data_IF_870828535044
#
_entry.id   IF_870828535044
#
_cell.length_a   1.000
_cell.length_b   1.000
_cell.length_c   1.000
_cell.angle_alpha   90.00
_cell.angle_beta   90.00
_cell.angle_gamma   90.00
#
_symmetry.space_group_name_H-M   'P 1'
#
loop_
_entity.id
_entity.type
_entity.pdbx_description
1 polymer ?
#
# COMPACT_ATOMS: atom_id res chain seq x y z
N UNK A 1 -6.85 -8.25 3.97
CA UNK A 1 -7.71 -8.51 5.10
C UNK A 1 -7.51 -10.18 6.23
N UNK A 2 -6.98 -10.94 5.39
CA UNK A 2 -6.78 -12.19 6.45
C UNK A 2 -5.46 -11.94 7.47
N UNK A 3 -4.97 -11.21 7.35
CA UNK A 3 -3.90 -10.96 8.09
C UNK A 3 -4.21 -10.30 9.46
N UNK A 4 -5.55 -9.46 9.34
CA UNK A 4 -5.56 -8.44 10.50
C UNK A 4 -5.81 -9.51 11.51
N UNK A 5 -7.39 -10.19 11.44
CA UNK A 5 -7.87 -11.32 12.51
C UNK A 5 -6.92 -12.01 12.59
N UNK A 6 -5.98 -12.60 12.26
CA UNK A 6 -4.89 -13.48 12.69
C UNK A 6 -4.27 -12.85 13.14
N UNK A 7 -3.73 -11.65 13.43
CA UNK A 7 -3.13 -11.19 14.00
C UNK A 7 -3.57 -11.03 15.28
N UNK A 8 -4.61 -10.23 15.38
CA UNK A 8 -5.48 -10.14 16.72
C UNK A 8 -6.20 -11.17 17.40
N UNK A 9 -5.50 -12.07 16.98
CA UNK A 9 -6.05 -13.32 18.17
C UNK A 9 -4.82 -14.05 18.47
N UNK A 10 -3.80 -13.31 17.90
CA UNK A 10 -2.34 -13.63 18.40
C UNK A 10 -1.66 -12.63 19.36
N UNK A 11 -1.71 -11.41 18.97
CA UNK A 11 -0.77 -10.91 19.56
C UNK A 11 -1.95 -9.34 20.64
N UNK A 12 -0.99 -8.66 21.57
CA UNK A 12 -1.47 -8.28 22.81
C UNK A 12 -1.47 -6.52 22.52
N UNK A 13 -0.58 -6.09 21.73
CA UNK A 13 0.09 -4.95 21.25
C UNK A 13 -1.67 -4.50 20.45
N UNK A 14 -1.65 -3.21 20.29
CA UNK A 14 -2.46 -2.71 18.87
C UNK A 14 -1.80 -2.66 17.74
N UNK A 15 -2.43 -3.09 16.73
CA UNK A 15 -2.07 -3.64 15.20
C UNK A 15 -3.20 -2.38 14.48
N UNK A 16 -1.97 -1.85 13.73
CA UNK A 16 -2.08 -0.97 12.76
C UNK A 16 -2.31 -1.69 11.10
N UNK A 17 -3.38 -1.73 10.87
CA UNK A 17 -3.76 -1.91 9.43
C UNK A 17 -2.86 -0.66 8.32
N UNK A 18 -1.68 -1.82 7.33
CA UNK A 18 -1.90 -0.52 6.23
C UNK A 18 -2.02 -1.40 5.03
N UNK A 19 -1.92 -0.92 3.98
CA UNK A 19 -2.02 -1.60 1.96
C UNK A 19 -3.68 -1.40 2.10
N UNK A 20 -3.62 -0.98 0.72
CA UNK A 20 -4.81 -0.72 0.19
C UNK A 20 -6.46 -0.24 0.79
N UNK A 21 -5.74 0.46 1.88
CA UNK A 21 -7.01 1.26 2.67
C UNK A 21 -7.14 2.81 1.65
N UNK A 22 -8.68 3.41 1.35
CA UNK A 22 -8.56 3.83 0.69
C UNK A 22 -9.49 5.16 1.28
N UNK A 23 -10.63 4.60 2.01
CA UNK A 23 -11.70 5.47 2.52
C UNK A 23 -12.13 4.81 3.49
N UNK A 24 -13.19 5.42 4.33
CA UNK A 24 -13.73 5.46 5.62
C UNK A 24 -14.38 3.82 5.53
N UNK A 25 -14.69 3.37 4.47
CA UNK A 25 -15.48 1.90 4.33
C UNK A 25 -14.18 0.78 4.86
N UNK A 26 -12.95 0.90 4.06
CA UNK A 26 -11.79 0.16 4.66
C UNK A 26 -10.91 0.43 6.23
N UNK A 27 -11.74 1.70 6.27
CA UNK A 27 -11.13 1.99 8.01
C UNK A 27 -12.19 1.18 8.54
N UNK A 28 -12.94 1.21 8.44
CA UNK A 28 -14.73 0.40 9.52
C UNK A 28 -14.19 -0.73 9.08
N UNK A 29 -13.91 -1.49 8.04
CA UNK A 29 -13.35 -2.91 7.94
C UNK A 29 -12.63 -3.47 8.74
N UNK A 30 -11.43 -2.84 8.70
CA UNK A 30 -10.02 -3.13 9.52
C UNK A 30 -10.33 -2.86 11.07
N UNK A 31 -11.40 -2.02 11.41
CA UNK A 31 -11.54 -1.61 12.81
C UNK A 31 -12.75 -3.10 13.23
N UNK A 32 -13.17 -3.68 12.44
CA UNK A 32 -14.43 -4.71 12.41
C UNK A 32 -13.61 -5.65 12.95
N UNK A 33 -12.13 -5.96 11.77
CA UNK A 33 -11.54 -6.92 11.74
C UNK A 33 -10.49 -6.92 12.86
N UNK A 34 -10.35 -6.08 14.19
CA UNK A 34 -9.36 -5.97 15.45
C UNK A 34 -8.62 -4.82 15.03
N UNK A 35 -8.06 -4.50 14.26
CA UNK A 35 -7.05 -3.41 13.96
C UNK A 35 -7.58 -2.23 14.80
N UNK A 36 -6.19 -1.68 15.87
CA UNK A 36 -6.68 -0.42 16.43
C UNK A 36 -6.89 0.82 15.63
N UNK A 37 -6.14 0.78 14.26
CA UNK A 37 -6.08 1.70 13.98
C UNK A 37 -5.34 1.73 12.26
N UNK A 38 -5.06 2.37 11.22
CA UNK A 38 -5.20 2.07 9.97
C UNK A 38 -3.58 3.41 9.29
N UNK A 39 -2.84 2.98 8.38
CA UNK A 39 -2.03 3.33 8.06
C UNK A 39 -2.57 3.38 6.22
N UNK A 40 -2.33 5.18 5.89
CA UNK A 40 -2.94 4.85 4.85
C UNK A 40 -1.71 5.63 3.29
N UNK A 41 -1.48 5.31 2.72
CA UNK A 41 -0.17 6.06 2.24
C UNK A 41 -0.77 6.14 0.82
N UNK A 42 -1.27 5.63 -0.43
CA UNK A 42 -1.50 6.10 -2.19
C UNK A 42 -2.94 6.49 -1.69
N UNK A 43 -3.93 6.48 -0.55
CA UNK A 43 -4.66 7.68 -0.83
C UNK A 43 -4.62 8.68 -0.67
N UNK A 44 -3.50 9.13 0.31
CA UNK A 44 -2.84 10.58 0.11
C UNK A 44 -2.04 10.83 -1.10
N UNK A 45 -1.65 10.20 -1.93
CA UNK A 45 -0.74 10.98 -3.06
C UNK A 45 -0.73 11.65 -4.15
N UNK A 46 -2.06 11.87 -4.33
CA UNK A 46 -3.11 13.00 -5.30
C UNK A 46 -3.28 14.24 -4.60
N UNK A 47 -3.30 13.95 -3.28
CA UNK A 47 -2.92 15.47 -2.07
C UNK A 47 -2.39 16.39 -2.96
N UNK A 48 -2.82 17.56 -2.71
CA UNK A 48 -1.94 19.38 -3.37
C UNK A 48 -0.84 18.83 -2.20
N UNK A 49 -1.01 18.92 -0.93
CA UNK A 49 0.22 18.98 0.18
C UNK A 49 1.23 17.87 0.04
N UNK A 50 0.93 15.90 -0.85
CA UNK A 50 1.74 15.38 -1.09
C UNK A 50 2.96 15.88 -1.97
N UNK A 51 4.20 15.90 -1.67
CA UNK A 51 5.52 15.83 -2.36
C UNK A 51 5.48 15.06 -3.42
N UNK A 52 4.43 14.16 -4.13
CA UNK A 52 4.20 13.09 -5.17
C UNK A 52 4.55 14.21 -6.77
N UNK A 53 5.13 13.80 -7.28
CA UNK A 53 5.70 14.58 -8.55
C UNK A 53 4.31 15.10 -9.52
N UNK A 54 4.15 16.35 -10.42
CA UNK A 54 2.79 16.61 -10.30
C UNK A 54 2.39 15.59 -12.00
N UNK A 55 3.31 14.93 -12.75
CA UNK A 55 3.05 14.14 -13.65
C UNK A 55 2.43 12.82 -12.93
N UNK A 56 2.90 12.16 -11.83
CA UNK A 56 2.62 11.14 -11.26
C UNK A 56 1.13 11.49 -10.67
N UNK A 57 0.64 12.66 -10.13
CA UNK A 57 -0.65 12.96 -9.41
C UNK A 57 -1.47 12.81 -10.66
N UNK A 58 -0.96 13.28 -12.34
CA UNK A 58 -2.22 13.11 -12.70
C UNK A 58 -2.12 11.97 -13.65
N UNK A 59 -0.99 11.06 -13.32
CA UNK A 59 -1.81 9.58 -13.75
C UNK A 59 -2.59 9.53 -12.91
N UNK A 60 -2.16 9.44 -11.11
CA UNK A 60 -3.52 8.52 -10.31
C UNK A 60 -4.80 9.12 -10.51
N UNK A 61 -4.76 10.71 -11.28
CA UNK A 61 -6.17 10.98 -11.09
C UNK A 61 -7.39 10.27 -12.50
N UNK A 62 -6.41 9.52 -13.54
CA UNK A 62 -7.03 8.59 -14.87
C UNK A 62 -7.79 7.94 -14.62
N UNK A 63 -8.26 7.50 -13.06
CA UNK A 63 -9.28 6.22 -12.17
C UNK A 63 -8.78 4.95 -12.96
N UNK A 64 -9.77 3.96 -13.10
CA UNK A 64 -9.71 2.51 -13.57
C UNK A 64 -8.62 2.26 -14.55
N UNK A 65 -8.21 3.22 -15.28
CA UNK A 65 -7.06 2.45 -16.13
C UNK A 65 -5.56 2.10 -16.33
N UNK A 66 -5.68 2.82 -14.49
CA UNK A 66 -4.16 2.39 -13.96
C UNK A 66 -4.08 1.01 -13.52
N UNK A 67 -3.14 0.31 -14.17
CA UNK A 67 -2.18 -1.13 -13.48
C UNK A 67 -1.65 -1.25 -12.59
N UNK A 68 -1.72 -1.57 -11.60
CA UNK A 68 -0.55 -1.82 -10.67
C UNK A 68 0.02 -3.30 -10.87
N UNK A 69 1.66 -3.30 -10.88
CA UNK A 69 2.31 -4.59 -10.66
C UNK A 69 3.48 -4.98 -9.67
N UNK A 70 3.36 -5.66 -9.29
CA UNK A 70 4.76 -6.47 -7.94
C UNK A 70 5.20 -6.06 -9.34
N UNK A 71 7.03 -5.42 -8.54
CA UNK A 71 8.35 -5.44 -9.49
C UNK A 71 9.25 -4.97 -8.42
N UNK A 72 10.77 -5.58 -8.69
CA UNK A 72 11.71 -5.71 -8.03
C UNK A 72 12.66 -4.45 -8.70
N UNK A 73 12.16 -3.76 -10.14
CA UNK A 73 13.18 -2.92 -10.60
C UNK A 73 13.59 -1.63 -10.38
N UNK A 74 12.89 -0.78 -9.24
CA UNK A 74 13.26 0.25 -8.55
C UNK A 74 14.31 -0.10 -7.54
N UNK A 75 13.85 -1.13 -6.48
CA UNK A 75 15.49 -1.21 -5.72
C UNK A 75 15.14 -2.47 -5.44
N UNK A 76 14.93 -3.46 -6.33
CA UNK A 76 15.69 -4.76 -5.64
C UNK A 76 14.91 -5.82 -5.00
N UNK A 77 13.62 -4.99 -3.93
CA UNK A 77 12.90 -5.43 -3.14
C UNK A 77 11.42 -5.50 -4.16
N UNK A 78 10.90 -6.64 -3.61
CA UNK A 78 9.39 -6.89 -4.34
C UNK A 78 8.52 -5.70 -3.93
N UNK A 79 8.27 -4.61 -4.24
CA UNK A 79 6.95 -4.16 -4.31
C UNK A 79 5.82 -3.27 -5.34
N UNK A 80 4.94 -2.69 -4.59
CA UNK A 80 3.37 -2.33 -5.45
C UNK A 80 4.29 -1.14 -6.55
N UNK A 81 4.02 -0.77 -7.62
CA UNK A 81 3.80 0.19 -8.20
C UNK A 81 3.38 0.20 -9.54
N UNK A 82 2.94 1.49 -10.39
CA UNK A 82 2.33 1.73 -11.32
C UNK A 82 3.16 0.97 -12.35
N UNK A 83 2.28 0.65 -13.03
CA UNK A 83 2.92 -0.15 -14.41
C UNK A 83 3.24 0.95 -15.26
N UNK A 84 4.52 0.67 -15.63
CA UNK A 84 5.60 1.93 -16.58
C UNK A 84 6.41 1.38 -17.59
N UNK A 85 6.89 1.79 -18.35
CA UNK A 85 7.78 0.96 -19.81
C UNK A 85 9.05 0.58 -18.92
N UNK A 86 9.66 1.03 -17.81
CA UNK A 86 10.90 0.62 -17.55
C UNK A 86 10.58 -0.50 -16.47
N UNK A 87 9.29 -1.14 -16.25
CA UNK A 87 8.98 -2.06 -15.69
C UNK A 87 8.73 -3.55 -16.01
N UNK A 88 8.26 -2.98 -17.92
CA UNK A 88 8.30 -3.65 -18.54
C UNK A 88 9.15 -4.27 -19.30
N UNK A 89 9.59 -3.20 -19.54
CA UNK A 89 11.05 -3.65 -20.29
C UNK A 89 12.29 -4.79 -19.45
N UNK A 90 12.02 -4.08 -18.09
CA UNK A 90 12.85 -5.24 -17.51
C UNK A 90 12.04 -6.56 -16.86
N UNK A 91 11.01 -6.51 -17.25
CA UNK A 91 10.07 -7.58 -16.97
C UNK A 91 10.98 -9.12 -17.06
N UNK A 92 11.66 -9.40 -18.25
CA UNK A 92 11.94 -10.40 -18.81
C UNK A 92 13.47 -10.85 -18.09
N UNK A 93 13.95 -9.43 -17.41
CA UNK A 93 15.35 -9.67 -16.45
C UNK A 93 15.16 -9.45 -15.39
N UNK A 94 14.07 -9.75 -14.75
CA UNK A 94 14.18 -9.83 -13.38
C UNK A 94 15.30 -10.64 -12.64
N UNK A 95 15.76 -11.92 -13.13
CA UNK A 95 16.31 -12.16 -12.40
C UNK A 95 17.51 -11.63 -12.66
N UNK A 96 17.96 -11.04 -13.47
CA UNK A 96 18.86 -10.59 -13.70
C UNK A 96 19.93 -9.36 -12.54
N UNK A 97 18.50 -8.85 -12.15
CA UNK A 97 18.26 -7.71 -10.89
C UNK A 97 19.33 -7.74 -9.90
N UNK A 98 19.74 -6.76 -9.27
CA UNK A 98 20.89 -6.82 -8.12
C UNK A 98 20.13 -6.55 -7.26
N UNK A 99 20.28 -7.07 -5.46
CA UNK A 99 19.40 -6.93 -4.82
C UNK A 99 19.40 -5.71 -3.83
N UNK A 100 18.69 -5.22 -3.19
CA UNK A 100 18.69 -3.93 -2.31
C UNK A 100 20.37 -3.89 -1.36
N UNK A 101 20.31 -2.63 -1.43
CA UNK A 101 20.46 -1.55 -1.55
C UNK A 101 20.91 -1.05 -3.46
N UNK A 102 21.57 -1.98 -3.74
CA UNK A 102 22.77 -1.63 -5.33
C UNK A 102 21.64 -0.88 -6.49
N UNK A 103 20.64 -2.00 -6.22
CA UNK A 103 19.17 -1.61 -7.46
C UNK A 103 18.93 -0.48 -7.27
N UNK A 104 18.63 0.32 -6.30
CA UNK A 104 18.39 1.20 -5.86
C UNK A 104 19.03 2.20 -6.69
N UNK A 105 20.58 1.98 -6.06
CA UNK A 105 21.63 3.05 -6.55
C UNK A 105 21.09 3.18 -8.67
N UNK A 106 21.36 1.85 -8.65
CA UNK A 106 21.33 2.37 -10.19
C UNK A 106 20.61 2.63 -10.98
N UNK A 107 19.07 2.81 -9.91
CA UNK A 107 17.78 2.87 -11.26
C UNK A 107 17.50 4.50 -10.60
N UNK A 108 18.31 5.36 -9.20
CA UNK A 108 18.59 6.54 -8.72
C UNK A 108 18.31 7.50 -9.48
N UNK A 109 19.56 7.28 -10.67
CA UNK A 109 20.08 8.23 -11.46
C UNK A 109 18.72 8.71 -12.56
N UNK A 110 17.92 7.30 -13.12
CA UNK A 110 17.68 7.24 -14.01
C UNK A 110 15.92 8.25 -13.61
N UNK A 111 15.63 7.72 -12.46
CA UNK A 111 14.48 8.07 -12.08
C UNK A 111 14.18 9.49 -11.59
N UNK A 112 15.10 9.97 -11.33
CA UNK A 112 15.47 11.30 -10.96
C UNK A 112 15.69 12.54 -12.43
N UNK A 113 15.93 11.98 -13.23
CA UNK A 113 16.31 12.55 -14.43
C UNK A 113 15.28 12.72 -15.38
N UNK A 114 14.03 11.23 -15.38
CA UNK A 114 12.61 11.11 -15.82
C UNK A 114 12.21 12.28 -14.98
N UNK A 115 11.85 12.49 -13.41
CA UNK A 115 11.30 13.02 -12.73
C UNK A 115 11.34 15.15 -13.69
N UNK A 116 12.73 15.02 -13.90
CA UNK A 116 12.67 16.77 -14.32
C UNK A 116 12.56 16.75 -15.72
N UNK A 117 12.08 15.61 -16.40
CA UNK A 117 11.33 15.95 -17.52
C UNK A 117 10.15 15.47 -17.52
N UNK A 118 9.46 14.79 -16.54
CA UNK A 118 8.16 14.34 -16.30
C UNK A 118 7.55 13.78 -17.10
N UNK A 119 8.91 12.71 -17.04
CA UNK A 119 9.11 11.15 -17.71
C UNK A 119 8.10 10.13 -16.96
N UNK A 120 7.15 9.81 -16.47
CA UNK A 120 6.23 8.93 -15.75
C UNK A 120 6.72 7.26 -16.14
N UNK A 121 7.32 7.02 -17.14
CA UNK A 121 7.67 6.03 -17.92
C UNK A 121 9.32 5.06 -17.63
N UNK A 122 9.99 6.40 -16.70
CA UNK A 122 10.59 5.93 -15.93
C UNK A 122 10.88 6.06 -14.51
N UNK A 123 9.91 6.67 -14.11
CA UNK A 123 9.52 7.21 -12.84
C UNK A 123 9.25 5.55 -11.59
N UNK A 124 10.04 5.50 -10.16
CA UNK A 124 9.67 4.60 -9.38
C UNK A 124 7.48 5.63 -8.61
N UNK A 125 6.90 4.91 -9.13
CA UNK A 125 6.20 5.08 -9.06
C UNK A 125 4.70 4.38 -7.94
N UNK A 126 5.37 4.05 -6.61
CA UNK A 126 4.96 3.34 -5.78
C UNK A 126 3.11 3.39 -5.97
N UNK A 127 2.43 2.56 -5.43
CA UNK A 127 0.79 2.70 -5.56
C UNK A 127 -0.08 1.41 -5.54
N UNK A 128 -0.46 1.35 -3.86
CA UNK A 128 -1.41 -0.30 -3.77
C UNK A 128 -2.14 -0.07 -4.96
N UNK A 129 -3.27 -1.13 -4.89
CA UNK A 129 -4.26 -1.56 -5.94
C UNK A 129 -5.24 -0.90 -5.82
N UNK A 130 -5.43 0.02 -4.93
CA UNK A 130 -6.48 0.87 -5.12
C UNK A 130 -6.28 2.72 -5.35
N UNK A 131 -5.13 2.43 -6.17
CA UNK A 131 -4.87 3.70 -6.57
C UNK A 131 -5.57 4.41 -7.88
N UNK A 132 -6.38 4.13 -8.50
CA UNK A 132 -7.71 4.10 -8.90
C UNK A 132 -8.68 5.16 -8.14
N UNK A 133 -8.91 4.67 -6.64
CA UNK A 133 -9.60 5.66 -5.75
C UNK A 133 -9.15 6.55 -4.96
N UNK A 134 -7.85 7.47 -5.48
CA UNK A 134 -7.32 8.90 -5.20
C UNK A 134 -8.09 9.57 -5.39
N UNK A 135 -8.32 11.15 -4.63
CA UNK A 135 -8.92 12.18 -4.50
C UNK A 135 -7.97 13.22 -4.81
N UNK A 136 -8.20 14.05 -5.86
CA UNK A 136 -7.22 15.08 -5.87
C UNK A 136 -7.81 16.34 -4.60
N UNK A 137 -8.27 16.23 -3.63
CA UNK A 137 -8.24 17.08 -2.57
C UNK A 137 -7.71 17.35 -1.15
N UNK A 138 -7.33 18.40 -0.56
CA UNK A 138 -6.33 18.53 0.57
C UNK A 138 -6.78 17.31 1.92
N UNK A 139 -5.62 17.00 2.44
CA UNK A 139 -5.96 15.85 2.75
C UNK A 139 -6.26 15.76 4.37
N UNK A 140 -6.51 17.22 4.81
CA UNK A 140 -7.37 17.46 5.95
C UNK A 140 -9.23 17.06 5.58
N UNK A 141 -9.55 17.43 4.56
CA UNK A 141 -10.90 17.40 4.11
C UNK A 141 -11.12 15.70 3.86
N UNK A 142 -10.46 15.04 2.60
CA UNK A 142 -10.29 13.70 3.11
C UNK A 142 -10.33 12.95 4.09
N UNK A 143 -9.33 13.43 5.21
CA UNK A 143 -9.60 12.60 6.56
C UNK A 143 -11.09 13.09 7.13
N UNK A 144 -11.57 14.03 7.07
CA UNK A 144 -12.70 14.08 8.02
C UNK A 144 -13.67 13.39 7.42
N UNK A 145 -13.53 13.60 6.01
CA UNK A 145 -14.75 12.36 5.07
C UNK A 145 -14.37 11.03 5.72
N UNK A 146 -13.32 10.59 5.48
CA UNK A 146 -12.79 9.28 6.25
C UNK A 146 -13.58 9.19 7.54
N UNK A 147 -13.05 10.11 8.05
CA UNK A 147 -13.65 9.55 9.70
C UNK A 147 -15.18 9.70 9.83
N UNK A 148 -15.66 10.23 9.17
CA UNK A 148 -17.28 10.47 9.12
C UNK A 148 -17.92 9.24 8.68
N UNK A 149 -17.20 8.29 7.47
CA UNK A 149 -17.95 7.33 7.00
C UNK A 149 -17.64 6.11 7.64
N UNK A 150 -16.22 6.17 8.31
CA UNK A 150 -16.53 5.02 9.35
C UNK A 150 -16.80 4.74 10.45
N UNK A 151 -16.97 5.65 10.77
CA UNK A 151 -17.79 6.09 12.10
C UNK A 151 -19.25 5.89 12.06
N UNK A 152 -19.96 6.45 10.90
CA UNK A 152 -21.98 6.17 10.12
C UNK A 152 -21.76 4.23 10.07
N UNK A 153 -20.66 3.58 9.64
CA UNK A 153 -20.68 2.16 9.16
C UNK A 153 -20.68 1.55 10.64
N UNK A 154 -19.35 2.23 11.53
CA UNK A 154 -19.10 1.65 12.94
C UNK A 154 -20.28 1.47 14.09
N UNK A 155 -21.38 2.70 14.12
CA UNK A 155 -22.58 3.17 14.82
C UNK A 155 -23.66 2.28 14.26
N UNK A 156 -23.85 1.74 12.91
CA UNK A 156 -24.90 0.96 12.57
C UNK A 156 -24.85 -0.57 13.21
N UNK A 157 -25.92 -0.85 13.82
CA UNK A 157 -26.25 -1.87 15.11
C UNK A 157 -25.92 -3.31 14.59
N UNK A 158 -25.79 -3.81 13.00
CA UNK A 158 -25.59 -4.29 12.46
C UNK A 158 -23.99 -4.83 12.35
N UNK A 159 -23.32 -4.11 12.30
CA UNK A 159 -21.77 -3.78 12.65
C UNK A 159 -20.54 -3.41 13.76
N UNK A 160 -21.61 -3.28 14.57
CA UNK A 160 -20.75 -3.51 15.81
C UNK A 160 -20.18 -4.78 16.20
N UNK A 161 -18.51 -4.58 16.25
CA UNK A 161 -17.73 -5.41 16.60
C UNK A 161 -17.76 -6.30 18.00
N UNK A 162 -18.39 -7.79 18.20
CA UNK A 162 -18.28 -8.30 19.06
C UNK A 162 -16.67 -8.73 19.90
N UNK A 163 -16.50 -8.47 20.73
CA UNK A 163 -15.15 -8.50 21.56
C UNK A 163 -14.61 -9.76 21.02
N UNK A 164 -13.09 -9.85 20.38
CA UNK A 164 -12.79 -11.01 19.57
C UNK A 164 -12.30 -11.90 21.29
N UNK A 165 -13.03 -13.51 20.91
CA UNK A 165 -12.11 -14.19 21.86
C UNK A 165 -11.01 -14.63 21.73
N UNK A 166 -10.17 -14.67 22.66
CA UNK A 166 -8.49 -14.78 23.33
C UNK A 166 -8.22 -15.90 22.91
N UNK A 167 -7.93 -16.85 22.29
CA UNK A 167 -7.15 -17.84 21.87
C UNK A 167 -5.74 -17.45 22.85
N UNK A 168 -5.16 -18.32 23.92
CA UNK A 168 -3.87 -19.12 24.20
C UNK A 168 -3.08 -19.39 22.62
N UNK A 169 -2.17 -18.46 22.85
CA UNK A 169 -0.87 -18.86 21.80
C UNK A 169 -0.35 -20.59 21.92
N UNK A 170 -0.79 -21.27 20.99
CA UNK A 170 -0.01 -22.66 21.11
C UNK A 170 1.22 -22.36 20.40
N UNK A 171 2.57 -22.52 20.52
CA UNK A 171 3.85 -22.11 20.40
C UNK A 171 3.78 -23.50 18.87
N UNK A 172 3.36 -23.30 17.83
CA UNK A 172 3.99 -24.36 16.64
C UNK A 172 5.82 -24.10 16.35
N UNK A 173 6.61 -25.50 16.74
CA UNK A 173 8.08 -25.01 16.59
C UNK A 173 8.14 -24.03 14.95
N UNK A 174 8.72 -23.72 14.59
CA UNK A 174 8.98 -23.39 13.11
C UNK A 174 9.03 -24.12 12.28
N UNK A 175 8.69 -24.82 11.58
CA UNK A 175 8.71 -25.99 10.19
C UNK A 175 9.16 -25.56 9.08
N UNK A 176 10.48 -25.16 9.16
CA UNK A 176 11.35 -24.61 7.64
C UNK A 176 10.77 -25.05 6.41
N UNK A 177 10.14 -24.24 6.16
CA UNK A 177 9.59 -24.25 4.72
C UNK A 177 10.02 -23.13 3.46
N UNK A 178 10.98 -23.36 3.54
CA UNK A 178 11.58 -21.62 2.69
C UNK A 178 10.77 -21.09 2.24
N UNK A 179 10.16 -20.16 2.21
CA UNK A 179 9.51 -18.68 1.81
C UNK A 179 10.63 -17.84 1.31
N UNK A 180 10.64 -17.28 0.34
CA UNK A 180 11.84 -16.15 0.12
C UNK A 180 11.66 -15.11 1.04
N UNK A 181 11.97 -15.02 2.18
CA UNK A 181 12.22 -13.42 2.49
C UNK A 181 11.50 -12.10 2.24
N UNK A 182 12.34 -12.07 0.75
CA UNK A 182 12.72 -11.00 0.27
C UNK A 182 11.20 -10.25 -0.47
N UNK A 183 10.01 -11.00 -0.33
CA UNK A 183 8.49 -10.94 -1.34
C UNK A 183 7.58 -10.34 0.29
N UNK A 184 8.01 -9.93 1.76
CA UNK A 184 7.03 -9.73 2.68
C UNK A 184 7.57 -8.04 2.82
N UNK A 185 6.95 -7.18 2.62
CA UNK A 185 6.34 -5.93 2.99
C UNK A 185 4.87 -5.70 3.27
#
# INVERSE_FOLDING_TARGET
LTLVPLLARHVRIPIIAAGGIMDGRGIAATRVLGAAGVQMGTAFLACPESGAHPAYKALLSQGSEIATTLSRVFTGRCGRVLRNRLVDELRSHESELVGFPLQLFLTQELGQAAAERGMTDYMALWAGQGCHLCESRPAAELMAVWVEQATALLETPANRPEPAAREPLQRTSPDRGGLDPSCFI
#
